data_IF_442701268601
#
_entry.id   IF_442701268601
#
_cell.length_a   1.000
_cell.length_b   1.000
_cell.length_c   1.000
_cell.angle_alpha   90.00
_cell.angle_beta   90.00
_cell.angle_gamma   90.00
#
_symmetry.space_group_name_H-M   'P 1'
#
loop_
_entity.id
_entity.type
_entity.pdbx_description
1 polymer ?
#
# COMPACT_ATOMS: atom_id res chain seq x y z
N UNK A 1 3.69 -13.72 -4.45
CA UNK A 1 3.33 -13.69 -3.14
C UNK A 1 1.54 -12.73 -2.88
N UNK A 2 1.96 -11.77 -2.91
CA UNK A 2 0.43 -10.90 -2.81
C UNK A 2 -0.26 -10.64 -3.46
N UNK A 3 -0.44 -11.02 -5.48
CA UNK A 3 -1.48 -11.51 -5.45
C UNK A 3 -2.06 -12.68 -4.86
N UNK A 4 -1.43 -14.16 -4.56
CA UNK A 4 -1.70 -14.96 -4.09
C UNK A 4 -2.39 -14.74 -2.72
N UNK A 5 -1.74 -13.60 -1.80
CA UNK A 5 -2.94 -13.01 -0.17
C UNK A 5 -4.10 -12.56 -0.51
N UNK A 6 -4.62 -11.58 -1.82
CA UNK A 6 -5.45 -10.95 -2.23
C UNK A 6 -6.16 -12.34 -2.66
N UNK A 7 -6.12 -13.15 -3.50
CA UNK A 7 -6.64 -14.16 -3.86
C UNK A 7 -7.50 -14.96 -2.85
N UNK A 8 -6.70 -15.53 -2.06
CA UNK A 8 -6.91 -16.11 -0.65
C UNK A 8 -7.52 -15.23 0.56
N UNK A 9 -7.79 -13.94 0.49
CA UNK A 9 -8.51 -13.12 1.36
C UNK A 9 -9.66 -13.06 0.93
N UNK A 10 -9.74 -12.59 -0.70
CA UNK A 10 -11.18 -12.53 -1.57
C UNK A 10 -12.04 -13.69 -1.18
N UNK A 11 -11.47 -14.94 -1.72
CA UNK A 11 -12.06 -16.13 -1.36
C UNK A 11 -12.74 -16.44 0.34
N UNK A 12 -12.54 -15.60 1.01
CA UNK A 12 -12.71 -15.85 2.42
C UNK A 12 -13.61 -14.88 2.52
N UNK A 13 -13.77 -14.12 1.69
CA UNK A 13 -14.72 -12.66 2.00
C UNK A 13 -16.11 -12.90 1.47
N UNK A 14 -17.46 -12.98 2.26
CA UNK A 14 -18.65 -13.41 1.61
C UNK A 14 -19.33 -12.07 0.85
N UNK A 15 -18.68 -11.74 0.04
CA UNK A 15 -19.00 -10.81 -0.67
C UNK A 15 -19.93 -11.12 -2.48
N UNK A 16 -20.92 -11.00 -2.51
CA UNK A 16 -21.80 -10.85 -3.58
C UNK A 16 -21.52 -10.16 -4.66
N UNK A 17 -21.11 -10.73 -5.93
CA UNK A 17 -20.22 -9.71 -6.81
C UNK A 17 -19.09 -9.57 -7.24
N UNK A 18 -18.60 -9.81 -5.80
CA UNK A 18 -16.94 -9.78 -6.10
C UNK A 18 -16.07 -11.00 -7.42
N UNK A 19 -15.59 -10.26 -8.34
CA UNK A 19 -14.99 -10.51 -9.75
C UNK A 19 -13.49 -10.96 -9.15
N UNK A 20 -12.93 -11.75 -9.82
CA UNK A 20 -11.54 -12.18 -9.80
C UNK A 20 -10.48 -11.17 -9.85
N UNK A 21 -9.41 -10.81 -9.17
CA UNK A 21 -8.61 -9.53 -9.62
C UNK A 21 -8.20 -9.80 -10.65
N UNK A 22 -7.71 -8.97 -11.25
CA UNK A 22 -6.94 -8.28 -12.82
C UNK A 22 -6.27 -7.56 -12.74
N UNK A 23 -5.19 -8.52 -12.69
CA UNK A 23 -3.41 -7.76 -12.50
C UNK A 23 -3.37 -6.55 -13.74
N UNK A 24 -2.88 -5.64 -13.86
CA UNK A 24 -2.04 -4.99 -14.34
C UNK A 24 -0.56 -4.70 -14.01
N UNK A 25 0.05 -4.90 -15.01
CA UNK A 25 1.73 -4.94 -14.78
C UNK A 25 1.85 -2.94 -15.21
N UNK A 26 2.55 -2.84 -14.14
CA UNK A 26 3.25 -1.49 -13.64
C UNK A 26 4.88 -1.32 -13.64
N UNK A 27 5.37 -1.88 -14.43
CA UNK A 27 6.72 -1.76 -14.04
C UNK A 27 7.15 -0.71 -14.19
N UNK A 28 8.11 -0.20 -13.29
CA UNK A 28 9.09 1.08 -12.89
C UNK A 28 10.46 1.08 -12.47
N UNK A 29 10.96 0.10 -12.93
CA UNK A 29 12.48 0.32 -12.59
C UNK A 29 13.22 1.54 -13.54
N UNK A 30 13.23 1.46 -14.66
CA UNK A 30 13.52 2.40 -16.44
C UNK A 30 13.05 3.90 -15.15
N UNK A 31 11.81 4.49 -14.35
CA UNK A 31 11.62 5.27 -13.74
C UNK A 31 12.46 5.27 -12.52
N UNK A 32 12.41 4.61 -11.67
CA UNK A 32 12.99 4.77 -10.17
C UNK A 32 14.16 4.47 -10.23
N UNK A 33 14.50 3.38 -11.13
CA UNK A 33 16.03 2.62 -11.03
C UNK A 33 16.01 1.54 -10.02
N UNK A 34 17.36 1.11 -9.11
CA UNK A 34 17.57 0.75 -8.17
C UNK A 34 16.88 1.48 -6.86
N UNK A 35 15.62 0.37 -6.47
CA UNK A 35 15.16 1.12 -5.24
C UNK A 35 14.54 -0.03 -4.73
N UNK A 36 14.13 -0.10 -3.50
CA UNK A 36 13.56 -0.80 -2.64
C UNK A 36 12.46 -1.70 -3.18
N UNK A 37 11.58 -0.31 -3.60
CA UNK A 37 10.45 -0.70 -4.27
C UNK A 37 10.49 -1.76 -5.63
N UNK A 38 11.62 -1.12 -6.19
CA UNK A 38 11.89 -2.10 -7.29
C UNK A 38 12.60 -3.28 -7.32
N UNK A 39 13.11 -3.78 -6.13
CA UNK A 39 13.90 -4.78 -5.81
C UNK A 39 15.36 -4.60 -6.16
N UNK A 40 15.51 -4.21 -5.70
CA UNK A 40 16.75 -3.29 -4.65
C UNK A 40 16.89 -3.97 -3.58
N UNK A 41 18.42 -3.90 -3.07
CA UNK A 41 19.11 -4.18 -0.92
C UNK A 41 18.28 -2.47 -0.74
N UNK A 42 18.71 -2.37 0.45
CA UNK A 42 17.93 -1.15 1.89
C UNK A 42 16.30 -1.02 1.68
N UNK A 43 15.82 -2.51 2.01
CA UNK A 43 14.25 -2.06 2.51
C UNK A 43 14.22 -1.27 3.94
N UNK A 44 13.83 -0.33 3.93
CA UNK A 44 13.39 0.40 5.35
C UNK A 44 12.70 -0.78 6.62
N UNK A 45 13.26 -0.59 7.97
CA UNK A 45 13.15 -0.63 8.97
C UNK A 45 12.02 -0.81 9.62
N UNK A 46 11.97 -0.92 11.08
CA UNK A 46 10.21 -0.79 11.88
C UNK A 46 10.10 1.08 11.64
N UNK A 47 11.50 1.02 12.29
CA UNK A 47 12.06 3.10 12.50
C UNK A 47 11.87 3.52 11.50
N UNK A 48 11.74 3.37 10.46
CA UNK A 48 12.04 4.37 9.62
C UNK A 48 10.82 5.17 8.88
N UNK A 49 10.32 6.74 9.13
CA UNK A 49 9.70 7.28 9.03
C UNK A 49 8.71 7.17 7.62
N UNK A 50 7.57 7.55 7.86
CA UNK A 50 6.69 7.19 6.78
C UNK A 50 6.81 8.23 5.47
N UNK A 51 7.68 8.92 5.45
CA UNK A 51 8.05 9.74 4.45
C UNK A 51 9.07 9.10 3.58
N UNK A 52 9.83 8.69 4.40
CA UNK A 52 11.16 8.27 3.55
C UNK A 52 10.31 6.92 3.07
N UNK A 53 9.60 6.38 2.74
CA UNK A 53 8.61 5.39 1.75
C UNK A 53 7.92 5.69 1.06
N UNK A 54 8.18 6.93 0.78
CA UNK A 54 7.40 7.67 -0.09
C UNK A 54 7.82 7.61 -1.46
N UNK A 55 6.95 7.17 -2.59
CA UNK A 55 7.30 7.16 -4.20
C UNK A 55 6.48 8.02 -4.75
N UNK A 56 7.68 9.32 -5.06
CA UNK A 56 6.99 10.48 -5.67
C UNK A 56 6.00 9.68 -7.00
N UNK A 57 4.81 10.50 -7.07
CA UNK A 57 3.70 9.94 -8.34
C UNK A 57 2.92 8.80 -8.52
N UNK A 58 3.60 7.89 -7.18
CA UNK A 58 3.22 6.77 -7.45
C UNK A 58 1.47 6.42 -7.96
N UNK A 59 0.65 7.86 -6.96
CA UNK A 59 -0.36 7.44 -7.55
C UNK A 59 -1.00 7.97 -8.37
N UNK A 60 -0.41 8.49 -8.93
CA UNK A 60 -0.56 9.30 -10.02
C UNK A 60 -0.76 8.19 -11.61
N UNK A 61 0.73 7.33 -11.45
CA UNK A 61 0.49 6.23 -11.91
C UNK A 61 -0.47 5.15 -11.76
N UNK A 62 -0.79 4.80 -10.85
CA UNK A 62 -1.66 3.57 -10.37
C UNK A 62 -2.89 4.00 -11.09
N UNK A 63 -3.65 5.61 -10.95
CA UNK A 63 -4.92 5.74 -10.49
C UNK A 63 -4.86 5.78 -12.41
N UNK A 64 -4.21 6.74 -13.42
CA UNK A 64 -4.29 6.87 -14.63
C UNK A 64 -4.25 5.59 -15.05
N UNK A 65 -3.48 4.31 -14.73
CA UNK A 65 -3.78 3.29 -15.85
C UNK A 65 -4.93 2.44 -15.09
N UNK A 66 -5.26 2.45 -14.41
CA UNK A 66 -6.56 1.71 -13.46
C UNK A 66 -7.76 2.46 -14.02
N UNK A 67 -7.74 3.86 -14.13
CA UNK A 67 -8.84 4.43 -14.67
C UNK A 67 -9.57 4.36 -15.98
N UNK A 68 -8.32 4.50 -17.39
CA UNK A 68 -8.01 3.70 -17.97
C UNK A 68 -8.46 2.19 -18.68
N UNK A 69 -8.63 1.85 -17.58
CA UNK A 69 -9.06 0.17 -17.50
C UNK A 69 -10.35 -0.26 -17.28
N UNK A 70 -10.98 0.97 -16.45
CA UNK A 70 -11.90 0.91 -16.15
C UNK A 70 -13.05 1.82 -17.24
N UNK A 71 -12.56 2.45 -18.01
CA UNK A 71 -13.35 2.90 -18.78
C UNK A 71 -13.37 2.51 -20.38
N UNK A 72 -12.63 1.43 -20.46
CA UNK A 72 -12.61 0.43 -21.52
C UNK A 72 -13.43 -0.37 -21.15
N UNK A 73 -13.92 -0.58 -19.88
CA UNK A 73 -15.27 -1.27 -19.10
C UNK A 73 -16.30 -0.99 -18.79
N UNK A 74 -16.57 -0.05 -18.87
CA UNK A 74 -17.67 0.52 -18.29
C UNK A 74 -17.53 1.00 -17.02
N UNK A 75 -16.84 0.75 -16.32
CA UNK A 75 -16.70 0.33 -14.75
C UNK A 75 -16.60 2.19 -14.20
N UNK A 76 -17.63 2.52 -13.56
CA UNK A 76 -18.10 4.20 -13.41
C UNK A 76 -17.48 4.70 -11.95
N UNK A 77 -16.73 3.99 -11.28
CA UNK A 77 -16.09 4.48 -10.04
C UNK A 77 -14.76 3.32 -9.73
N UNK A 78 -13.68 4.01 -9.10
CA UNK A 78 -12.09 3.11 -8.85
C UNK A 78 -12.33 4.12 -7.57
N UNK A 79 -11.95 2.76 -6.86
CA UNK A 79 -11.82 3.42 -5.24
C UNK A 79 -10.04 3.21 -4.79
N UNK A 80 -9.47 4.11 -4.18
CA UNK A 80 -8.17 3.92 -3.64
C UNK A 80 -8.53 3.73 -2.46
N UNK A 81 -7.69 2.88 -1.50
CA UNK A 81 -7.16 2.66 -0.04
C UNK A 81 -6.66 4.30 0.74
N UNK A 82 -6.36 5.27 0.12
CA UNK A 82 -6.02 6.21 0.57
C UNK A 82 -6.12 6.55 2.24
N UNK A 83 -5.14 6.65 3.15
CA UNK A 83 -5.39 6.70 4.53
C UNK A 83 -5.40 8.52 4.38
N UNK A 84 -6.69 9.06 5.47
CA UNK A 84 -6.27 10.49 5.45
C UNK A 84 -5.23 11.16 6.26
N UNK A 85 -4.48 10.12 7.32
CA UNK A 85 -2.74 10.94 7.73
C UNK A 85 -1.98 10.80 6.36
N UNK A 86 -2.03 10.10 5.25
CA UNK A 86 -1.34 10.15 4.27
C UNK A 86 -0.56 11.71 3.91
N UNK A 87 0.78 12.06 4.29
CA UNK A 87 0.83 13.68 3.75
C UNK A 87 1.32 13.66 2.50
N UNK A 88 1.47 12.84 1.64
CA UNK A 88 1.81 13.16 0.18
C UNK A 88 1.09 14.11 -0.59
N UNK A 89 1.58 14.56 -1.66
CA UNK A 89 0.72 15.81 -2.74
C UNK A 89 -0.18 14.74 -3.38
N UNK A 90 0.03 13.79 -4.31
CA UNK A 90 -0.25 12.38 -4.65
C UNK A 90 -1.65 11.90 -3.80
N UNK A 91 -1.98 12.63 -2.52
CA UNK A 91 -2.68 11.67 -1.65
C UNK A 91 -3.54 12.66 -1.58
N UNK A 92 -3.78 13.93 -1.49
CA UNK A 92 -4.36 14.97 -1.02
C UNK A 92 -6.70 15.06 -2.17
N UNK A 93 -7.30 15.44 -1.32
CA UNK A 93 -8.42 15.87 -1.89
C UNK A 93 -8.27 16.87 -2.95
N UNK A 94 -7.55 17.81 -3.21
CA UNK A 94 -7.51 18.39 -4.24
C UNK A 94 -7.23 17.89 -5.25
N UNK A 95 -5.57 16.94 -5.18
CA UNK A 95 -5.80 15.96 -5.95
C UNK A 95 -6.29 15.31 -6.81
N UNK A 96 -7.00 14.13 -6.10
CA UNK A 96 -8.34 13.51 -6.68
C UNK A 96 -9.58 14.06 -7.29
N UNK A 97 -9.52 15.42 -6.58
CA UNK A 97 -10.64 16.16 -7.67
C UNK A 97 -10.15 16.85 -8.98
N UNK A 98 -9.23 17.36 -9.03
CA UNK A 98 -7.86 17.90 -10.40
C UNK A 98 -7.85 16.78 -11.38
N UNK A 99 -7.07 15.47 -10.76
CA UNK A 99 -7.40 14.51 -11.38
C UNK A 99 -8.58 13.44 -12.18
N UNK A 100 -9.23 13.94 -11.87
CA UNK A 100 -10.95 13.27 -11.98
C UNK A 100 -11.30 14.47 -13.32
N UNK A 101 -11.05 15.44 -12.66
CA UNK A 101 -11.24 16.44 -13.97
C UNK A 101 -10.40 16.14 -15.27
N UNK A 102 -9.34 16.36 -15.21
CA UNK A 102 -8.18 15.79 -16.56
C UNK A 102 -8.81 14.22 -17.54
N UNK A 103 -9.25 13.23 -16.06
CA UNK A 103 -9.20 11.63 -16.46
C UNK A 103 -10.83 12.04 -17.24
N UNK A 104 -11.83 12.84 -16.88
CA UNK A 104 -13.00 13.02 -17.42
C UNK A 104 -12.98 13.91 -18.90
N UNK A 105 -12.50 14.93 -18.96
CA UNK A 105 -11.99 15.62 -20.43
C UNK A 105 -11.32 14.60 -21.18
N UNK A 106 -10.10 13.72 -21.12
CA UNK A 106 -9.72 12.90 -21.55
C UNK A 106 -10.13 11.62 -22.14
N UNK A 107 -11.20 11.20 -21.42
CA UNK A 107 -12.17 9.80 -22.25
C UNK A 107 -13.22 10.07 -22.51
N UNK A 108 -13.97 11.29 -22.24
CA UNK A 108 -15.52 11.32 -22.39
C UNK A 108 -16.10 10.72 -20.97
N UNK A 109 -16.23 10.94 -19.88
CA UNK A 109 -16.84 10.61 -19.04
C UNK A 109 -16.32 10.53 -17.36
N UNK A 110 -16.80 10.91 -16.60
CA UNK A 110 -16.41 11.69 -15.66
C UNK A 110 -16.26 9.57 -14.65
N UNK A 111 -14.88 9.07 -14.55
CA UNK A 111 -14.58 7.70 -13.81
C UNK A 111 -14.78 8.43 -11.93
N UNK A 112 -15.24 8.21 -11.49
CA UNK A 112 -15.87 8.59 -9.92
C UNK A 112 -14.60 7.98 -9.28
N UNK A 113 -13.48 8.71 -8.57
CA UNK A 113 -12.71 8.31 -7.88
C UNK A 113 -12.62 8.37 -6.62
N UNK A 114 -12.93 7.53 -6.07
CA UNK A 114 -13.32 6.84 -4.20
C UNK A 114 -12.50 7.26 -3.40
N UNK A 115 -12.03 7.20 -2.33
CA UNK A 115 -11.23 7.20 -1.02
C UNK A 115 -11.85 6.75 0.28
N UNK A 116 -12.54 5.68 0.11
CA UNK A 116 -13.19 4.84 1.45
C UNK A 116 -12.69 4.79 2.76
N UNK A 117 -10.91 5.12 2.81
CA UNK A 117 -10.75 5.73 4.06
C UNK A 117 -9.73 7.19 4.48
N UNK A 118 -9.95 8.17 3.13
CA UNK A 118 -9.40 9.15 3.29
C UNK A 118 -10.08 10.44 4.71
N UNK A 119 -10.65 9.45 5.58
CA UNK A 119 -10.90 10.21 6.85
C UNK A 119 -10.50 9.19 8.14
N UNK A 120 -10.41 7.96 8.20
CA UNK A 120 -9.80 6.82 8.46
C UNK A 120 -8.19 7.04 8.86
N UNK A 121 -8.01 6.70 10.31
CA UNK A 121 -6.33 6.47 10.67
C UNK A 121 -6.51 5.07 10.80
N UNK A 122 -5.03 4.46 10.84
CA UNK A 122 -4.90 2.75 10.53
C UNK A 122 -5.84 2.15 11.77
N UNK A 123 -5.93 2.35 12.88
CA UNK A 123 -6.43 1.86 13.75
C UNK A 123 -8.28 1.64 13.73
N UNK A 124 -8.38 2.78 12.17
CA UNK A 124 -10.33 2.99 12.12
C UNK A 124 -10.41 1.63 11.12
N UNK A 125 -9.38 1.46 10.49
CA UNK A 125 -9.55 0.83 9.05
C UNK A 125 -9.62 -0.88 9.59
N UNK A 126 -8.60 -1.42 11.01
CA UNK A 126 -8.78 -2.65 11.69
C UNK A 126 -10.04 -2.33 12.19
N UNK A 127 -10.09 -1.71 12.84
CA UNK A 127 -11.61 -2.11 13.52
C UNK A 127 -13.02 -2.24 12.29
N UNK A 128 -12.78 -1.55 11.22
CA UNK A 128 -14.01 -1.60 10.37
C UNK A 128 -14.07 -2.76 9.63
N UNK A 129 -12.44 -3.36 9.50
CA UNK A 129 -12.23 -4.77 9.15
C UNK A 129 -12.20 -6.08 10.03
N UNK A 130 -12.41 -5.80 11.29
CA UNK A 130 -11.99 -6.64 11.99
C UNK A 130 -12.68 -8.34 12.31
N UNK A 131 -13.82 -8.14 11.29
CA UNK A 131 -14.39 -8.96 11.12
C UNK A 131 -13.92 -9.83 10.09
N UNK A 132 -13.73 -9.26 9.18
CA UNK A 132 -13.30 -9.50 7.83
C UNK A 132 -11.61 -10.52 8.57
N UNK A 133 -11.27 -12.01 7.35
CA UNK A 133 -9.87 -12.58 7.87
C UNK A 133 -8.82 -11.74 7.36
N UNK A 134 -8.56 -10.69 8.29
CA UNK A 134 -7.64 -9.53 8.44
C UNK A 134 -5.96 -10.02 7.92
N UNK A 135 -5.80 -11.62 8.65
CA UNK A 135 -4.66 -12.36 8.45
C UNK A 135 -4.26 -13.40 7.36
N UNK A 136 -5.27 -13.16 6.44
CA UNK A 136 -4.86 -13.55 5.58
C UNK A 136 -4.12 -12.55 4.21
N UNK A 137 -4.67 -11.15 4.75
CA UNK A 137 -3.75 -9.80 3.75
C UNK A 137 -2.27 -9.73 4.15
N UNK A 138 -1.67 -9.16 2.74
CA UNK A 138 -0.31 -9.22 2.74
C UNK A 138 -0.39 -7.33 3.01
N UNK A 139 1.10 -7.28 3.69
CA UNK A 139 1.52 -5.81 3.84
C UNK A 139 3.22 -5.63 3.99
N UNK A 140 4.01 -6.98 3.87
CA UNK A 140 5.18 -6.94 4.45
C UNK A 140 5.78 -6.30 3.34
N UNK A 141 6.79 -5.73 3.09
CA UNK A 141 7.96 -5.28 1.90
C UNK A 141 9.17 -5.98 2.30
N UNK A 142 9.55 -6.57 2.62
CA UNK A 142 10.11 -7.91 2.93
C UNK A 142 10.24 -9.21 3.37
N UNK A 143 9.66 -9.66 2.59
CA UNK A 143 8.73 -11.33 3.09
C UNK A 143 10.33 -12.29 3.42
N UNK A 144 9.70 -12.76 4.56
CA UNK A 144 11.05 -14.43 4.83
C UNK A 144 10.33 -15.38 4.41
N UNK A 145 10.13 -16.50 3.37
CA UNK A 145 9.46 -17.35 2.96
C UNK A 145 8.28 -17.43 2.84
N UNK A 146 7.89 -16.36 2.23
CA UNK A 146 6.79 -15.66 2.41
C UNK A 146 5.57 -15.88 3.38
N UNK A 147 6.45 -15.26 4.67
CA UNK A 147 5.84 -14.67 5.58
C UNK A 147 6.48 -12.86 5.80
N UNK A 148 5.27 -12.44 6.39
CA UNK A 148 5.55 -11.38 6.93
C UNK A 148 6.64 -11.21 8.09
N UNK A 149 7.73 -10.39 7.41
CA UNK A 149 8.84 -10.19 8.67
C UNK A 149 9.09 -10.04 9.98
N UNK A 150 7.44 -9.29 9.98
CA UNK A 150 7.81 -8.54 11.45
C UNK A 150 8.66 -7.52 11.85
N UNK A 151 9.61 -6.93 10.94
CA UNK A 151 10.61 -5.82 11.45
C UNK A 151 10.50 -4.76 10.41
N UNK A 152 10.31 -4.95 8.90
CA UNK A 152 10.22 -3.56 8.00
C UNK A 152 9.05 -2.33 8.51
N UNK A 153 8.99 -1.40 7.91
CA UNK A 153 8.53 -0.44 8.30
C UNK A 153 6.55 -0.57 8.09
N UNK A 154 6.66 -1.15 6.85
CA UNK A 154 4.93 -1.95 6.63
C UNK A 154 4.68 -3.11 7.90
N UNK A 155 5.32 -4.20 8.25
CA UNK A 155 4.89 -4.59 9.62
C UNK A 155 4.80 -3.86 10.94
N UNK A 156 5.72 -2.93 10.78
CA UNK A 156 5.90 -1.97 11.96
C UNK A 156 4.23 -1.84 12.05
N UNK A 157 4.01 -0.33 11.12
CA UNK A 157 2.73 0.27 10.84
C UNK A 157 1.73 -0.86 11.55
N UNK A 158 1.38 -2.20 10.66
CA UNK A 158 0.44 -3.23 10.84
C UNK A 158 0.37 -3.59 11.99
N UNK A 159 1.48 -3.96 12.89
CA UNK A 159 1.40 -4.32 14.36
C UNK A 159 0.94 -3.09 14.88
N UNK A 160 1.26 -1.82 14.69
CA UNK A 160 1.02 -0.73 15.50
C UNK A 160 -0.73 -0.68 15.44
N UNK A 161 -1.17 -0.84 14.20
CA UNK A 161 -2.77 -0.74 13.98
C UNK A 161 -3.28 -1.54 14.42
N UNK A 162 -3.28 -2.92 14.69
CA UNK A 162 -3.41 -3.75 15.52
C UNK A 162 -3.75 -3.46 16.94
N UNK A 163 -2.36 -3.14 17.75
CA UNK A 163 -2.34 -2.63 18.96
C UNK A 163 -3.17 -1.19 19.47
N UNK A 164 -2.78 -0.31 18.25
CA UNK A 164 -4.19 0.88 18.54
C UNK A 164 -5.41 0.63 18.79
N UNK A 165 -6.01 -0.36 17.69
CA UNK A 165 -7.41 -0.86 17.38
C UNK A 165 -7.96 -1.75 18.87
N UNK A 166 -7.13 -2.21 19.69
CA UNK A 166 -7.89 -3.29 20.52
C UNK A 166 -7.78 -4.52 19.68
N UNK A 167 -7.56 -5.07 18.34
CA UNK A 167 -7.62 -6.05 18.25
C UNK A 167 -6.72 -7.18 17.88
N UNK A 168 -6.88 -8.02 18.48
CA UNK A 168 -6.11 -9.56 18.11
C UNK A 168 -5.03 -9.44 16.41
N UNK A 169 -3.54 -9.00 16.47
CA UNK A 169 -3.06 -9.65 15.40
C UNK A 169 -3.30 -10.53 15.46
N UNK A 170 -3.46 -11.35 14.21
CA UNK A 170 -3.88 -13.24 13.74
C UNK A 170 -2.61 -13.50 12.50
N UNK A 171 -1.93 -12.91 12.14
CA UNK A 171 -0.47 -12.38 11.29
C UNK A 171 0.48 -13.46 11.77
N UNK A 172 0.94 -14.57 10.90
CA UNK A 172 2.22 -15.23 10.97
C UNK A 172 3.25 -14.02 10.72
N UNK A 173 3.82 -14.06 11.88
CA UNK A 173 5.45 -13.48 10.94
C UNK A 173 6.35 -14.51 10.71
N UNK A 174 7.32 -14.04 10.44
CA UNK A 174 8.84 -14.69 10.43
C UNK A 174 9.56 -14.83 11.35
N UNK A 175 10.31 -16.25 12.20
CA UNK A 175 10.59 -16.08 13.80
C UNK A 175 12.43 -16.08 12.57
N UNK A 176 12.64 -16.26 11.63
CA UNK A 176 13.98 -16.30 11.19
C UNK A 176 14.46 -15.03 10.77
N UNK A 177 13.95 -13.79 11.30
CA UNK A 177 14.71 -12.31 10.82
C UNK A 177 14.43 -11.89 12.09
N UNK A 178 16.53 -11.40 12.58
CA UNK A 178 16.77 -10.59 13.39
C UNK A 178 16.80 -9.67 13.77
N UNK A 179 16.41 -8.50 14.48
CA UNK A 179 16.74 -6.69 14.61
C UNK A 179 17.67 -6.64 13.93
N UNK A 180 17.82 -5.61 12.57
CA UNK A 180 18.92 -5.12 12.38
C UNK A 180 19.84 -4.34 13.64
N UNK A 181 20.98 -5.13 13.93
CA UNK A 181 21.83 -4.03 15.13
C UNK A 181 22.11 -2.86 14.49
N UNK A 182 21.41 -1.71 14.52
CA UNK A 182 21.85 -0.54 13.99
C UNK A 182 23.39 -0.42 14.59
N UNK A 183 24.78 -0.87 14.03
CA UNK A 183 25.68 -0.19 14.94
C UNK A 183 25.63 1.13 15.01
N UNK A 184 25.90 1.58 16.00
CA UNK A 184 26.52 3.30 16.26
C UNK A 184 27.77 3.37 15.41
N UNK A 185 27.63 3.55 13.91
CA UNK A 185 28.64 3.73 13.16
C UNK A 185 28.89 5.10 13.20
N UNK A 186 30.03 5.80 13.65
CA UNK A 186 30.86 6.94 14.16
C UNK A 186 30.59 7.60 12.40
N UNK A 187 30.20 8.85 12.43
CA UNK A 187 30.26 9.58 11.56
C UNK A 187 31.67 10.01 11.53
N UNK A 188 32.05 9.09 10.02
CA UNK A 188 33.14 9.53 9.38
C UNK A 188 33.07 10.93 8.26
N UNK A 189 32.98 12.17 8.58
CA UNK A 189 32.79 13.13 7.87
C UNK A 189 34.18 12.88 7.31
N UNK A 190 34.32 12.70 6.22
CA UNK A 190 35.59 12.91 4.86
C UNK A 190 34.95 14.28 4.70
N UNK A 191 36.00 15.34 4.03
CA UNK A 191 35.77 16.80 3.32
C UNK A 191 36.09 16.77 2.20
N UNK A 192 35.55 16.78 1.50
CA UNK A 192 36.04 17.65 0.23
C UNK A 192 34.92 17.75 -0.96
#
# INVERSE_FOLDING_TARGET
MELAAVQTFLAAVPAPGLEVPTVLEEPLRDIYGPHWSTGADDVPDAGTPDEAVYLPGRNVLLTVKASVWCRLRHVGALALGCLGSNPFPDSTTGFFHDLESVLSRAMGGTPRLIRPFDQYQKRDVVLRGKDLPLHLTFSCIDPVSGMHCGLCNKCGERQKGFRDAGVRDRTRYSALREPSIRGDGVRNMTPH
#
